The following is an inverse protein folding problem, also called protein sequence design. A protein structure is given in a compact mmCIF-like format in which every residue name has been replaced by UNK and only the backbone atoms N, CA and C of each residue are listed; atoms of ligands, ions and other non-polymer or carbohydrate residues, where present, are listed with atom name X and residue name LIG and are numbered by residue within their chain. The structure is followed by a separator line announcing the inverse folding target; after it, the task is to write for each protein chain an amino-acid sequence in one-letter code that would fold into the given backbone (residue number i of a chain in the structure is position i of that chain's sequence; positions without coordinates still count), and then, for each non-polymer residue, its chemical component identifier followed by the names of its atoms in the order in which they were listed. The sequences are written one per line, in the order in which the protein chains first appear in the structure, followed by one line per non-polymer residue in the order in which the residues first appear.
data_IF_864995288015
#
_entry.id   IF_864995288015
#
_cell.length_a   1.000
_cell.length_b   1.000
_cell.length_c   1.000
_cell.angle_alpha   90.00
_cell.angle_beta   90.00
_cell.angle_gamma   90.00
#
_symmetry.space_group_name_H-M   'P 1'
#
loop_
_entity.id
_entity.type
_entity.pdbx_description
1 polymer ?
#
# COMPACT_ATOMS: atom_id res chain seq x y z
N UNK A 1 -47.38 5.60 42.67
CA UNK A 1 -48.17 5.26 41.80
C UNK A 1 -47.87 6.43 40.76
N UNK A 2 -47.13 6.67 39.67
CA UNK A 2 -46.76 7.21 39.06
C UNK A 2 -47.40 7.24 37.34
N UNK A 3 -48.31 8.56 37.74
CA UNK A 3 -49.42 8.67 36.45
C UNK A 3 -48.94 9.33 35.54
N UNK A 4 -48.27 8.49 34.01
CA UNK A 4 -48.00 9.02 32.97
C UNK A 4 -48.68 9.90 32.95
N UNK A 5 -48.23 10.88 31.90
CA UNK A 5 -49.28 11.97 31.74
C UNK A 5 -50.08 11.50 30.02
N UNK A 6 -51.10 11.95 29.94
CA UNK A 6 -52.21 11.71 29.09
C UNK A 6 -51.33 11.95 27.81
N UNK A 7 -51.17 10.70 26.79
CA UNK A 7 -50.68 10.61 25.83
C UNK A 7 -49.41 9.77 25.69
N UNK A 8 -48.60 9.84 26.52
CA UNK A 8 -47.35 8.94 26.98
C UNK A 8 -47.60 7.45 26.51
N UNK A 9 -48.54 6.93 26.80
CA UNK A 9 -49.35 6.14 26.34
C UNK A 9 -49.29 5.27 24.81
N UNK A 10 -49.79 6.41 24.31
CA UNK A 10 -50.22 6.09 23.10
C UNK A 10 -49.17 6.01 21.85
N UNK A 11 -47.58 6.78 22.59
CA UNK A 11 -46.45 6.64 22.03
C UNK A 11 -45.63 5.24 22.14
N UNK A 12 -46.11 5.05 23.67
CA UNK A 12 -45.33 3.93 23.81
C UNK A 12 -46.07 2.71 23.08
N UNK A 13 -47.37 2.25 22.67
CA UNK A 13 -48.41 1.40 22.06
C UNK A 13 -48.01 1.60 20.26
N UNK A 14 -47.87 2.90 19.89
CA UNK A 14 -47.36 3.14 18.39
C UNK A 14 -45.55 2.38 18.64
N UNK A 15 -44.76 2.71 19.25
CA UNK A 15 -43.35 2.64 19.75
C UNK A 15 -43.14 0.67 19.52
N UNK A 16 -43.68 -0.37 20.41
CA UNK A 16 -44.15 -1.23 20.73
C UNK A 16 -45.10 -1.91 20.22
N UNK A 17 -45.74 -1.74 18.56
CA UNK A 17 -46.36 -1.92 17.45
C UNK A 17 -45.25 -2.75 16.88
N UNK A 18 -45.94 -4.00 16.28
CA UNK A 18 -45.21 -5.57 16.21
C UNK A 18 -44.09 -4.70 14.42
N UNK A 19 -45.28 -3.68 13.85
CA UNK A 19 -44.75 -3.02 12.60
C UNK A 19 -43.55 -2.41 13.24
N UNK A 20 -43.60 -1.10 14.18
CA UNK A 20 -42.93 -0.61 14.40
C UNK A 20 -41.52 -1.42 15.06
N UNK A 21 -41.53 -2.23 15.86
CA UNK A 21 -40.00 -3.01 16.16
C UNK A 21 -39.84 -3.42 14.70
N UNK A 22 -39.99 -4.18 14.05
CA UNK A 22 -39.86 -4.90 12.77
C UNK A 22 -38.96 -3.96 12.47
N UNK A 23 -39.42 -2.83 11.72
CA UNK A 23 -38.62 -1.07 11.24
C UNK A 23 -37.61 -1.21 12.22
N UNK A 24 -37.52 -0.92 13.52
CA UNK A 24 -36.35 -0.81 14.21
C UNK A 24 -35.42 -1.61 13.97
N UNK A 25 -35.70 -3.10 14.27
CA UNK A 25 -34.83 -4.15 14.17
C UNK A 25 -33.98 -4.22 12.68
N UNK A 26 -34.78 -4.28 11.73
CA UNK A 26 -34.53 -3.92 10.46
C UNK A 26 -33.30 -2.87 10.25
N UNK A 27 -34.01 -1.47 10.70
CA UNK A 27 -32.73 -0.61 10.64
C UNK A 27 -31.37 -0.67 11.38
N UNK A 28 -31.38 -1.14 12.61
CA UNK A 28 -30.47 -1.50 13.36
C UNK A 28 -29.71 -2.63 12.59
N UNK A 29 -30.14 -3.77 12.38
CA UNK A 29 -29.46 -4.82 11.59
C UNK A 29 -28.33 -4.25 9.91
N UNK A 30 -29.09 -3.07 9.53
CA UNK A 30 -28.62 -2.62 8.26
C UNK A 30 -27.60 -1.39 8.41
N UNK A 31 -27.81 -0.99 9.66
CA UNK A 31 -26.42 0.08 10.65
C UNK A 31 -25.15 -1.02 11.00
N UNK A 32 -25.42 -1.70 11.95
CA UNK A 32 -24.23 -2.68 12.13
C UNK A 32 -23.93 -3.00 10.95
N UNK A 33 -24.74 -3.93 10.28
CA UNK A 33 -24.03 -4.35 8.92
C UNK A 33 -23.22 -3.60 8.20
N UNK A 34 -23.65 -2.16 8.19
CA UNK A 34 -23.00 -1.17 6.84
C UNK A 34 -21.61 -0.75 8.23
N UNK A 35 -21.45 -0.67 9.46
CA UNK A 35 -20.49 -0.51 10.35
C UNK A 35 -19.18 -1.62 10.28
N UNK A 36 -19.93 -2.71 10.74
CA UNK A 36 -19.69 -3.82 9.96
C UNK A 36 -18.66 -4.21 9.32
N UNK A 37 -19.12 -3.85 7.73
CA UNK A 37 -18.39 -3.64 6.63
C UNK A 37 -17.13 -2.41 6.82
N UNK A 38 -17.21 -1.21 7.17
CA UNK A 38 -16.56 -0.02 7.27
C UNK A 38 -15.42 -0.35 8.22
N UNK A 39 -15.70 -1.16 9.36
CA UNK A 39 -14.48 -1.63 10.10
C UNK A 39 -13.72 -2.86 9.67
N UNK A 40 -14.56 -4.05 9.15
CA UNK A 40 -14.15 -4.64 8.30
C UNK A 40 -12.43 -4.28 7.36
N UNK A 41 -13.46 -3.78 6.65
CA UNK A 41 -12.68 -2.78 5.26
C UNK A 41 -11.52 -1.96 5.71
N UNK A 42 -11.52 -0.99 6.95
CA UNK A 42 -10.27 -0.56 7.98
C UNK A 42 -9.36 -1.95 8.14
N UNK A 43 -9.73 -2.71 8.75
CA UNK A 43 -9.12 -3.50 9.63
C UNK A 43 -7.86 -4.46 7.98
N UNK A 44 -8.63 -5.26 6.97
CA UNK A 44 -8.16 -5.23 6.34
C UNK A 44 -6.87 -4.06 5.66
N UNK A 45 -7.07 -3.10 5.10
CA UNK A 45 -6.36 -1.98 5.42
C UNK A 45 -5.14 -2.04 6.32
N UNK A 46 -5.21 -1.54 7.11
CA UNK A 46 -4.52 -1.99 8.42
C UNK A 46 -3.60 -3.23 8.18
N UNK A 47 -4.21 -4.06 8.42
CA UNK A 47 -3.57 -5.31 8.04
C UNK A 47 -2.36 -5.64 6.75
N UNK A 48 -3.00 -4.66 5.62
CA UNK A 48 -2.23 -5.27 4.76
C UNK A 48 -1.07 -3.75 4.61
N UNK A 49 -1.24 -3.13 5.15
CA UNK A 49 -0.06 -1.90 5.57
C UNK A 49 1.08 -2.52 6.53
N UNK A 50 0.47 -3.17 7.00
CA UNK A 50 1.79 -3.59 8.64
C UNK A 50 2.56 -5.10 7.60
N UNK A 51 1.66 -5.49 6.69
CA UNK A 51 2.05 -6.85 6.03
C UNK A 51 3.17 -6.43 5.21
N UNK A 52 2.83 -5.75 4.22
CA UNK A 52 3.86 -5.15 3.18
C UNK A 52 5.05 -4.13 4.21
N UNK A 53 4.77 -3.34 4.95
CA UNK A 53 5.63 -3.14 5.94
C UNK A 53 6.60 -4.01 6.28
N UNK A 54 6.35 -5.07 6.84
CA UNK A 54 7.16 -6.49 7.38
C UNK A 54 7.72 -7.05 6.39
N UNK A 55 7.40 -7.20 5.15
CA UNK A 55 8.00 -7.67 4.13
C UNK A 55 9.11 -7.21 3.59
N UNK A 56 8.79 -5.26 3.24
CA UNK A 56 10.08 -4.21 3.10
C UNK A 56 10.43 -4.73 4.22
N UNK A 57 10.31 -4.89 5.52
CA UNK A 57 11.62 -4.98 6.28
C UNK A 57 12.35 -6.37 6.59
N UNK A 58 12.28 -7.31 5.37
CA UNK A 58 12.85 -8.29 5.48
C UNK A 58 14.33 -8.43 4.94
N UNK A 59 15.35 -8.87 5.51
CA UNK A 59 16.83 -8.72 5.26
C UNK A 59 17.40 -8.18 3.84
N UNK A 60 16.41 -9.32 3.14
CA UNK A 60 16.90 -9.11 1.53
C UNK A 60 15.97 -7.79 0.77
N UNK A 61 14.96 -7.23 1.39
CA UNK A 61 14.35 -6.30 0.71
C UNK A 61 15.03 -4.80 1.12
N UNK A 62 15.73 -5.33 2.78
CA UNK A 62 16.92 -4.07 3.15
C UNK A 62 18.12 -3.83 2.68
N UNK A 63 18.36 -5.59 2.56
CA UNK A 63 19.71 -5.39 1.51
C UNK A 63 19.82 -4.77 0.59
N UNK A 64 18.44 -4.97 -0.76
CA UNK A 64 18.43 -4.52 -2.01
C UNK A 64 18.11 -2.64 -1.98
N UNK A 65 17.56 -2.59 -1.04
CA UNK A 65 17.59 -0.63 -0.87
C UNK A 65 18.34 -0.35 -0.83
N UNK A 66 19.80 -0.77 0.46
CA UNK A 66 20.77 -0.24 0.81
C UNK A 66 21.89 -0.04 -0.53
N UNK A 67 21.77 -1.77 -1.36
CA UNK A 67 22.65 -1.70 -1.95
C UNK A 67 22.17 -0.54 -3.91
N UNK A 68 21.29 -0.11 -4.10
CA UNK A 68 20.24 0.85 -4.58
C UNK A 68 20.88 2.50 -4.39
N UNK A 69 21.25 2.45 -2.62
CA UNK A 69 21.81 4.00 -2.20
C UNK A 69 23.30 4.11 -2.75
N UNK A 70 24.05 2.84 -3.47
CA UNK A 70 25.37 2.83 -4.01
C UNK A 70 26.01 2.26 -2.53
N UNK A 71 25.73 1.66 -1.39
CA UNK A 71 25.95 1.67 0.15
C UNK A 71 26.66 -0.37 -0.43
N UNK A 72 26.76 -0.70 -1.45
CA UNK A 72 27.22 -2.47 -1.67
C UNK A 72 28.09 -2.51 -1.28
N UNK A 73 28.28 -3.80 -0.77
CA UNK A 73 29.09 -4.54 0.34
C UNK A 73 29.26 -5.87 -0.01
N UNK A 74 30.46 -6.64 0.64
CA UNK A 74 30.48 -8.06 0.25
C UNK A 74 29.36 -8.96 0.65
N UNK A 75 29.15 -8.50 1.86
CA UNK A 75 27.67 -8.69 2.63
C UNK A 75 26.22 -8.51 1.64
N UNK A 76 26.58 -7.94 1.29
CA UNK A 76 25.25 -7.82 0.25
C UNK A 76 24.99 -9.07 -0.51
N UNK A 77 25.81 -9.94 -1.08
CA UNK A 77 26.33 -10.73 -2.33
C UNK A 77 25.22 -11.94 -1.53
N UNK A 78 25.92 -12.34 -0.12
CA UNK A 78 25.12 -13.30 1.12
C UNK A 78 24.19 -13.00 1.99
N UNK A 79 23.74 -11.76 2.00
CA UNK A 79 22.28 -11.71 2.05
C UNK A 79 21.21 -11.86 1.02
N UNK A 80 21.70 -11.48 -0.26
CA UNK A 80 20.16 -11.52 -1.23
C UNK A 80 20.70 -13.05 -1.94
N UNK A 81 21.90 -13.67 -1.37
CA UNK A 81 21.77 -15.17 -1.70
C UNK A 81 22.19 -15.44 -2.92
N UNK A 82 23.26 -14.38 -3.71
CA UNK A 82 23.58 -14.32 -5.13
C UNK A 82 25.33 -14.65 -4.99
N UNK A 83 25.47 -15.82 -6.03
CA UNK A 83 26.92 -16.15 -6.25
C UNK A 83 27.67 -15.22 -6.68
N UNK A 84 28.82 -14.88 -5.86
CA UNK A 84 30.16 -14.30 -5.57
C UNK A 84 30.96 -14.14 -7.69
N UNK A 85 30.84 -13.08 -7.90
CA UNK A 85 31.59 -12.95 -9.02
C UNK A 85 33.01 -13.64 -8.37
N UNK A 86 33.02 -15.03 -8.80
CA UNK A 86 34.78 -15.33 -8.92
C UNK A 86 35.45 -14.34 -10.01
N UNK A 87 36.77 -14.41 -9.47
CA UNK A 87 37.56 -13.45 -10.31
C UNK A 87 38.04 -13.98 -12.07
N UNK A 88 37.05 -13.80 -13.08
CA UNK A 88 36.80 -13.69 -14.43
C UNK A 88 35.70 -13.12 -14.67
N UNK A 89 35.51 -12.30 -14.77
CA UNK A 89 34.41 -11.44 -15.66
C UNK A 89 32.97 -12.21 -15.66
N UNK A 90 32.77 -12.52 -14.99
CA UNK A 90 31.43 -13.43 -15.36
C UNK A 90 30.09 -13.07 -14.97
N UNK A 91 30.35 -12.26 -13.79
CA UNK A 91 28.67 -12.19 -13.19
C UNK A 91 28.71 -10.52 -12.42
N UNK A 92 29.27 -9.64 -13.54
CA UNK A 92 29.56 -8.06 -13.65
C UNK A 92 27.67 -7.65 -13.83
N UNK A 93 27.00 -7.27 -13.05
CA UNK A 93 25.59 -6.52 -12.78
C UNK A 93 24.71 -7.68 -12.18
N UNK A 94 24.91 -8.86 -12.08
CA UNK A 94 24.01 -10.02 -11.29
C UNK A 94 22.69 -9.07 -10.24
N UNK A 95 23.92 -9.09 -9.50
CA UNK A 95 23.46 -7.80 -8.09
C UNK A 95 22.90 -7.02 -8.58
N UNK A 96 22.99 -5.78 -9.42
CA UNK A 96 22.12 -5.13 -9.49
C UNK A 96 20.88 -5.13 -10.01
N UNK A 97 20.88 -6.64 -11.27
CA UNK A 97 19.75 -7.09 -11.69
C UNK A 97 18.95 -7.81 -10.22
N UNK A 98 19.00 -7.97 -9.51
CA UNK A 98 18.60 -8.79 -8.78
C UNK A 98 17.53 -8.05 -7.45
N UNK A 99 18.69 -6.89 -7.13
CA UNK A 99 17.96 -6.02 -6.48
C UNK A 99 17.20 -5.05 -6.83
N UNK A 100 17.45 -4.80 -8.29
CA UNK A 100 15.88 -4.12 -9.67
C UNK A 100 14.86 -4.77 -9.33
N UNK A 101 15.26 -6.37 -9.41
CA UNK A 101 14.21 -7.29 -9.75
C UNK A 101 13.36 -7.65 -8.13
N UNK A 102 13.81 -6.83 -7.28
CA UNK A 102 13.42 -7.21 -5.74
C UNK A 102 12.44 -5.91 -5.36
N UNK A 103 12.95 -4.79 -5.63
CA UNK A 103 12.47 -3.80 -5.75
C UNK A 103 11.38 -3.27 -6.44
N UNK A 104 11.43 -3.62 -8.33
CA UNK A 104 10.39 -4.00 -8.80
C UNK A 104 9.24 -4.43 -8.21
N UNK A 105 9.26 -5.74 -7.86
CA UNK A 105 8.67 -6.44 -6.87
C UNK A 105 7.46 -5.55 -5.78
N UNK A 106 7.87 -5.18 -4.88
CA UNK A 106 7.91 -4.97 -4.02
C UNK A 106 7.37 -3.30 -4.06
N UNK A 107 7.43 -2.20 -4.84
CA UNK A 107 6.75 -1.47 -4.80
C UNK A 107 5.57 -1.70 -6.39
N UNK A 108 5.59 -2.60 -6.99
CA UNK A 108 4.40 -2.99 -7.93
C UNK A 108 3.29 -3.93 -6.86
N UNK A 109 3.76 -4.74 -5.88
CA UNK A 109 2.71 -5.29 -4.86
C UNK A 109 1.86 -4.02 -4.11
N UNK A 110 2.90 -3.24 -3.93
CA UNK A 110 2.53 -1.70 -2.99
C UNK A 110 1.19 -1.07 -3.57
N UNK A 111 2.23 -0.66 -5.10
CA UNK A 111 1.01 -0.14 -5.70
C UNK A 111 -0.18 -0.45 -6.49
N UNK A 112 -0.36 -1.59 -6.64
CA UNK A 112 -1.23 -2.94 -6.69
C UNK A 112 -2.25 -2.71 -5.33
N UNK A 113 -1.62 -3.20 -4.14
CA UNK A 113 -2.79 -3.18 -3.08
C UNK A 113 -3.08 -1.67 -2.97
N UNK A 114 -2.74 -0.70 -2.92
CA UNK A 114 -2.90 0.96 -3.07
C UNK A 114 -4.12 0.93 -4.19
N UNK A 115 -4.31 0.32 -5.01
CA UNK A 115 -4.80 0.59 -6.40
C UNK A 115 -5.98 -0.15 -6.06
N UNK A 116 -5.85 -0.81 -5.61
CA UNK A 116 -7.29 -1.78 -4.93
C UNK A 116 -7.85 -1.40 -3.64
N UNK A 117 -7.61 -0.32 -3.50
CA UNK A 117 -7.87 0.22 -2.03
C UNK A 117 -7.54 -0.82 -0.90
N UNK A 118 -6.64 -1.56 -0.68
CA UNK A 118 -6.32 -2.45 -0.18
C UNK A 118 -5.31 -2.44 1.29
N UNK A 119 -4.44 -0.86 1.01
CA UNK A 119 -3.58 -0.27 1.72
C UNK A 119 -3.79 0.87 1.69
N UNK A 120 -3.19 1.63 2.62
CA UNK A 120 -3.37 3.00 3.00
C UNK A 120 -2.26 4.11 2.36
N UNK A 121 -2.60 4.59 1.09
CA UNK A 121 -1.78 5.22 0.59
C UNK A 121 -1.55 6.19 1.00
N UNK A 122 -1.97 7.31 1.84
CA UNK A 122 -1.39 8.17 2.88
C UNK A 122 0.38 8.29 3.23
N UNK A 123 -0.30 6.96 4.31
CA UNK A 123 0.95 6.76 4.81
C UNK A 123 2.02 5.80 4.59
N UNK A 124 1.74 5.18 3.25
CA UNK A 124 2.69 4.49 2.54
C UNK A 124 3.57 5.44 1.87
N UNK A 125 2.55 6.55 1.44
CA UNK A 125 4.03 7.55 0.72
C UNK A 125 4.45 8.74 1.47
N UNK A 126 4.22 8.98 2.90
CA UNK A 126 4.65 9.33 4.09
C UNK A 126 6.06 8.65 4.30
N UNK A 127 5.98 7.58 4.66
CA UNK A 127 6.87 6.98 5.16
C UNK A 127 7.95 5.92 3.32
N UNK A 128 7.43 6.24 2.77
CA UNK A 128 8.17 5.37 1.54
C UNK A 128 8.20 6.47 0.46
N UNK A 129 8.01 7.61 0.24
CA UNK A 129 8.27 8.63 -0.96
C UNK A 129 9.39 8.53 -1.28
N UNK A 130 10.68 8.24 -0.56
CA UNK A 130 11.86 7.95 -1.14
C UNK A 130 12.55 6.91 -2.21
N UNK A 131 12.08 5.84 -1.29
CA UNK A 131 11.84 4.67 -1.79
C UNK A 131 11.36 4.78 -3.30
N UNK A 132 10.00 4.80 -3.56
CA UNK A 132 9.26 5.23 -4.29
C UNK A 132 10.09 6.12 -5.77
N UNK A 133 10.65 7.08 -5.22
CA UNK A 133 11.28 8.32 -6.65
C UNK A 133 12.27 7.38 -7.23
N UNK A 134 13.21 6.66 -6.10
CA UNK A 134 14.53 5.75 -6.37
C UNK A 134 14.26 4.63 -7.10
N UNK A 135 13.04 4.00 -7.04
CA UNK A 135 12.45 2.91 -7.67
C UNK A 135 12.23 3.33 -9.01
N UNK A 136 11.05 4.46 -9.49
CA UNK A 136 10.80 5.08 -10.33
C UNK A 136 12.20 5.69 -11.06
N UNK A 137 12.92 6.19 -10.72
CA UNK A 137 14.46 6.54 -11.47
C UNK A 137 15.30 5.23 -11.73
N UNK A 138 15.34 3.90 -11.50
CA UNK A 138 15.96 2.89 -11.83
C UNK A 138 14.69 1.96 -13.02
N UNK A 139 13.70 2.41 -13.17
CA UNK A 139 12.96 1.49 -13.42
C UNK A 139 12.24 2.58 -15.01
N UNK A 140 12.04 3.51 -14.83
CA UNK A 140 11.70 4.54 -15.99
C UNK A 140 12.10 4.56 -17.38
N UNK A 141 13.58 4.06 -17.73
CA UNK A 141 14.03 4.20 -19.02
C UNK A 141 13.84 2.62 -19.43
N UNK A 142 13.66 1.43 -18.67
CA UNK A 142 12.93 0.66 -18.75
C UNK A 142 11.47 0.07 -19.36
N UNK A 143 10.72 1.11 -18.19
CA UNK A 143 9.62 1.61 -18.59
C UNK A 143 8.83 2.60 -20.09
N UNK A 144 10.05 3.49 -20.61
CA UNK A 144 9.72 4.18 -21.81
C UNK A 144 10.39 3.14 -22.81
N UNK A 145 11.34 2.47 -23.28
CA UNK A 145 11.39 1.28 -23.88
C UNK A 145 10.74 0.36 -23.85
N UNK A 146 10.15 -0.50 -23.18
CA UNK A 146 8.66 -1.07 -23.38
C UNK A 146 7.53 -0.28 -23.55
N UNK A 147 7.15 1.05 -23.37
CA UNK A 147 5.94 1.43 -24.29
C UNK A 147 6.53 2.43 -25.71
N UNK A 148 7.37 2.31 -26.02
CA UNK A 148 7.69 2.28 -27.59
C UNK A 148 8.07 1.05 -28.19
N UNK A 149 7.99 -0.01 -27.80
CA UNK A 149 8.35 -1.18 -28.71
C UNK A 149 6.64 -2.00 -28.82
N UNK A 150 5.46 -1.11 -28.73
CA UNK A 150 4.58 -2.00 -28.97
C UNK A 150 4.26 -3.04 -28.10
N UNK A 151 4.59 -3.18 -26.83
CA UNK A 151 4.24 -4.37 -26.03
C UNK A 151 3.21 -4.04 -24.94
N UNK A 152 3.12 -2.78 -24.74
CA UNK A 152 2.17 -2.53 -24.04
C UNK A 152 2.61 -1.99 -22.47
N UNK A 153 2.12 -0.64 -21.73
CA UNK A 153 2.01 -0.53 -20.74
C UNK A 153 1.44 -1.34 -19.95
N UNK A 154 1.74 -2.36 -19.03
CA UNK A 154 1.55 -3.71 -18.37
C UNK A 154 0.66 -2.45 -17.35
N UNK A 155 0.01 -2.73 -16.43
CA UNK A 155 -1.04 -2.48 -15.03
C UNK A 155 -0.28 -1.56 -13.94
N UNK A 156 1.02 -2.57 -13.76
CA UNK A 156 1.71 -2.11 -13.13
C UNK A 156 2.64 -0.68 -13.39
N UNK A 157 2.98 -0.76 -14.76
CA UNK A 157 3.85 0.04 -14.96
C UNK A 157 3.20 1.62 -14.88
N UNK A 158 1.64 1.69 -14.87
CA UNK A 158 0.48 2.88 -14.67
C UNK A 158 0.70 2.50 -13.26
N UNK A 159 0.19 2.06 -12.59
CA UNK A 159 0.30 2.18 -10.63
C UNK A 159 1.16 2.75 -10.69
N UNK A 160 2.87 2.27 -10.70
CA UNK A 160 4.25 2.63 -9.93
C UNK A 160 4.26 3.83 -10.93
N UNK A 161 3.88 4.93 -11.94
CA UNK A 161 3.30 5.93 -12.76
C UNK A 161 2.97 6.99 -11.54
N UNK A 162 1.95 6.58 -11.01
CA UNK A 162 0.88 6.85 -10.45
C UNK A 162 1.32 7.14 -9.29
N UNK A 163 1.94 6.16 -8.34
CA UNK A 163 2.70 6.33 -7.58
C UNK A 163 3.56 7.25 -7.05
N UNK A 164 5.10 7.04 -8.17
CA UNK A 164 6.00 8.01 -8.25
C UNK A 164 5.42 9.69 -8.23
N UNK A 165 4.34 10.11 -9.46
CA UNK A 165 3.99 11.61 -9.00
C UNK A 165 3.25 11.77 -7.93
N UNK A 166 2.52 10.96 -7.11
CA UNK A 166 2.50 11.04 -5.35
C UNK A 166 3.50 11.26 -4.50
N UNK A 167 4.60 10.30 -4.71
CA UNK A 167 5.87 10.54 -4.29
C UNK A 167 6.48 12.11 -3.86
N UNK A 168 6.73 11.95 -5.67
CA UNK A 168 7.25 13.32 -5.92
C UNK A 168 6.61 14.82 -5.23
N UNK A 169 4.62 15.16 -4.90
CA UNK A 169 4.41 15.95 -5.04
C UNK A 169 4.45 15.63 -3.30
N UNK A 170 4.52 14.75 -2.23
CA UNK A 170 4.75 14.98 -1.25
C UNK A 170 6.27 15.16 -0.93
N UNK A 171 7.14 15.24 -1.67
CA UNK A 171 8.54 15.47 -1.27
C UNK A 171 8.17 16.91 -1.81
N UNK A 172 7.89 17.44 -2.71
CA UNK A 172 7.75 19.08 -2.64
C UNK A 172 7.21 19.42 -1.89
N UNK A 173 6.11 19.45 -1.53
CA UNK A 173 5.31 19.54 -0.74
C UNK A 173 6.37 19.81 0.76
N UNK A 174 6.65 18.76 1.14
CA UNK A 174 7.57 18.34 2.54
C UNK A 174 9.20 18.96 2.60
N UNK A 175 9.32 19.61 1.68
CA UNK A 175 10.73 20.16 1.44
C UNK A 175 10.89 21.38 0.89
N UNK A 176 9.57 21.76 0.00
CA UNK A 176 9.99 23.79 -0.39
C UNK A 176 9.89 24.29 0.35
N UNK A 177 9.94 23.92 1.77
CA UNK A 177 9.94 25.09 3.30
C UNK A 177 11.25 25.09 4.04
N UNK A 178 12.42 23.89 2.93
CA UNK A 178 13.53 23.62 3.57
C UNK A 178 14.71 23.71 2.36
N UNK A 179 14.81 24.57 1.27
CA UNK A 179 15.77 25.53 0.61
C UNK A 179 15.94 26.91 0.57
#
# INVERSE_FOLDING_TARGET
MFCLPEGTEQWIVALTSPAATTFIIGAAGIAVSIITYVFQKRQLRLRALLEVFSVLNLPEHREARRVTYGERSDASYDILKISRPNFDGAYVGELERVVVDIFRGDMNNAATLIYHGLMDETIFVEEYWWIILRCWDNTKDTINKRRSSGTGALSYMRNLEKLNSKAEKYAKKRFQEGF
#
